data_IF_619966791716
#
_entry.id   IF_619966791716
#
_cell.length_a   1.000
_cell.length_b   1.000
_cell.length_c   1.000
_cell.angle_alpha   90.00
_cell.angle_beta   90.00
_cell.angle_gamma   90.00
#
_symmetry.space_group_name_H-M   'P 1'
#
loop_
_entity.id
_entity.type
_entity.pdbx_description
1 polymer ?
#
# COMPACT_ATOMS: atom_id res chain seq x y z
N UNK A 1 -12.27 -17.74 -12.46
CA UNK A 1 -11.55 -16.79 -11.72
C UNK A 1 -10.12 -16.58 -12.37
N UNK A 2 -9.65 -15.70 -12.60
CA UNK A 2 -8.03 -16.60 -14.05
C UNK A 2 -7.12 -15.53 -12.58
N UNK A 3 -6.66 -16.09 -11.87
CA UNK A 3 -5.55 -15.69 -10.55
C UNK A 3 -4.36 -14.82 -11.41
N UNK A 4 -4.01 -15.39 -12.70
CA UNK A 4 -2.94 -14.85 -13.31
C UNK A 4 -3.01 -13.79 -14.00
N UNK A 5 -4.39 -13.50 -14.15
CA UNK A 5 -4.86 -11.93 -14.77
C UNK A 5 -5.18 -11.63 -13.38
N UNK A 6 -5.62 -11.45 -12.18
CA UNK A 6 -5.80 -10.74 -11.08
C UNK A 6 -4.82 -10.37 -10.76
N UNK A 7 -3.65 -10.93 -10.39
CA UNK A 7 -2.04 -10.53 -9.72
C UNK A 7 -1.07 -9.74 -11.00
N UNK A 8 -0.97 -10.35 -11.86
CA UNK A 8 -0.30 -9.92 -13.07
C UNK A 8 -0.42 -9.27 -14.11
N UNK A 9 -2.06 -8.72 -14.05
CA UNK A 9 -2.27 -7.51 -15.13
C UNK A 9 -2.50 -6.20 -14.06
N UNK A 10 -2.67 -5.05 -15.03
CA UNK A 10 -3.37 -3.84 -14.63
C UNK A 10 -4.50 -3.70 -15.40
N UNK A 11 -5.00 -4.38 -16.12
CA UNK A 11 -5.89 -4.32 -16.91
C UNK A 11 -7.50 -4.95 -16.44
N UNK A 12 -8.35 -4.54 -16.40
CA UNK A 12 -9.99 -4.78 -15.96
C UNK A 12 -10.10 -4.27 -14.99
N UNK A 13 -11.38 -4.69 -14.48
CA UNK A 13 -11.95 -4.01 -12.73
C UNK A 13 -12.32 -5.12 -12.25
N UNK A 14 -12.12 -4.55 -10.97
CA UNK A 14 -12.20 -6.24 -9.67
C UNK A 14 -13.48 -5.14 -8.99
N UNK A 15 -14.31 -5.97 -8.37
CA UNK A 15 -15.35 -5.86 -7.34
C UNK A 15 -14.79 -5.80 -6.37
N UNK A 16 -15.44 -5.21 -4.94
CA UNK A 16 -14.99 -5.64 -3.49
C UNK A 16 -14.71 -6.63 -2.57
N UNK A 17 -15.59 -7.61 -3.04
CA UNK A 17 -14.90 -9.12 -2.73
C UNK A 17 -14.08 -9.54 -2.81
N UNK A 18 -13.60 -9.44 -4.76
CA UNK A 18 -12.50 -10.24 -5.40
C UNK A 18 -11.26 -9.38 -4.85
N UNK A 19 -11.34 -7.67 -4.37
CA UNK A 19 -10.13 -7.28 -3.70
C UNK A 19 -9.37 -7.73 -2.51
N UNK A 20 -10.46 -7.79 -1.62
CA UNK A 20 -10.52 -8.59 -0.44
C UNK A 20 -10.04 -10.00 -0.05
N UNK A 21 -10.37 -11.16 -0.84
CA UNK A 21 -9.71 -11.90 -1.39
C UNK A 21 -8.83 -11.89 -1.36
N UNK A 22 -8.24 -11.31 -2.64
CA UNK A 22 -6.60 -11.12 -3.16
C UNK A 22 -5.75 -10.60 -2.38
N UNK A 23 -5.98 -9.75 -1.60
CA UNK A 23 -5.65 -8.67 -0.30
C UNK A 23 -5.05 -9.98 0.48
N UNK A 24 -5.88 -10.96 1.09
CA UNK A 24 -5.57 -11.76 2.45
C UNK A 24 -4.62 -12.88 1.67
N UNK A 25 -4.88 -12.84 0.50
CA UNK A 25 -4.01 -13.87 -0.19
C UNK A 25 -2.84 -13.94 -0.16
N UNK A 26 -2.17 -12.36 -0.75
CA UNK A 26 -1.02 -12.02 -0.68
C UNK A 26 -0.56 -11.62 0.88
N UNK A 27 -1.14 -11.09 1.62
CA UNK A 27 -0.90 -11.06 3.33
C UNK A 27 -0.28 -12.30 3.53
N UNK A 28 -1.26 -13.34 3.38
CA UNK A 28 -0.95 -14.75 3.49
C UNK A 28 0.59 -15.23 3.24
N UNK A 29 0.65 -14.95 1.88
CA UNK A 29 1.41 -15.47 1.35
C UNK A 29 3.10 -14.53 1.72
N UNK A 30 2.94 -13.43 2.30
CA UNK A 30 3.55 -12.78 2.78
C UNK A 30 4.16 -12.59 3.95
N UNK A 31 3.01 -13.25 5.11
CA UNK A 31 3.47 -13.64 6.34
C UNK A 31 4.31 -15.23 6.39
N UNK A 32 3.67 -16.00 5.43
CA UNK A 32 4.10 -17.25 5.18
C UNK A 32 5.84 -17.11 4.63
N UNK A 33 6.06 -16.70 3.45
CA UNK A 33 7.78 -16.68 2.77
C UNK A 33 8.68 -15.46 3.91
N UNK A 34 7.84 -14.77 4.45
CA UNK A 34 8.60 -13.69 5.59
C UNK A 34 9.63 -14.86 6.35
N UNK A 35 9.04 -16.13 6.49
CA UNK A 35 10.13 -16.85 7.49
C UNK A 35 11.23 -17.44 6.65
N UNK A 36 10.93 -17.27 5.63
CA UNK A 36 12.48 -17.83 4.49
C UNK A 36 13.36 -16.95 4.09
N UNK A 37 14.70 -17.23 4.75
CA UNK A 37 15.32 -15.93 4.48
C UNK A 37 15.80 -16.09 2.25
N UNK A 38 15.96 -14.75 1.97
CA UNK A 38 16.14 -14.77 0.27
C UNK A 38 14.97 -15.09 -0.24
N UNK A 39 14.20 -16.30 -0.22
CA UNK A 39 13.25 -16.55 -0.78
C UNK A 39 11.84 -15.51 -0.32
N UNK A 40 11.57 -15.31 0.71
CA UNK A 40 10.85 -14.33 1.26
C UNK A 40 10.92 -12.75 0.94
N UNK A 41 12.25 -12.46 0.32
CA UNK A 41 12.69 -11.21 0.12
C UNK A 41 12.24 -11.29 -1.70
N UNK A 42 12.21 -11.95 -2.89
CA UNK A 42 11.50 -12.41 -3.65
C UNK A 42 10.08 -12.57 -4.06
N UNK A 43 9.91 -13.56 -3.11
CA UNK A 43 8.20 -12.94 -2.90
C UNK A 43 7.84 -12.35 -2.36
N UNK A 44 8.66 -11.25 -1.62
CA UNK A 44 7.88 -9.65 -1.30
C UNK A 44 8.04 -8.86 -2.23
N UNK A 45 9.11 -8.93 -3.16
CA UNK A 45 8.87 -8.37 -4.12
C UNK A 45 7.68 -8.52 -5.38
N UNK A 46 7.58 -9.78 -5.63
CA UNK A 46 6.35 -10.30 -6.49
C UNK A 46 5.21 -9.41 -5.76
N UNK A 47 4.65 -9.73 -4.61
CA UNK A 47 3.41 -9.77 -3.59
C UNK A 47 3.48 -7.84 -3.92
N UNK A 48 4.52 -7.27 -3.83
CA UNK A 48 4.39 -5.61 -4.42
C UNK A 48 3.82 -5.31 -5.53
N UNK A 49 4.21 -6.34 -6.67
CA UNK A 49 3.60 -5.99 -7.54
C UNK A 49 2.21 -6.29 -7.78
N UNK A 50 2.33 -7.86 -7.38
CA UNK A 50 0.51 -8.04 -7.21
C UNK A 50 -0.35 -7.12 -6.47
N UNK A 51 0.04 -6.47 -5.63
CA UNK A 51 -0.59 -5.59 -4.73
C UNK A 51 -1.06 -4.59 -5.59
N UNK A 52 0.05 -3.65 -6.31
CA UNK A 52 0.08 -2.40 -7.07
C UNK A 52 -1.03 -2.75 -8.45
N UNK A 53 -1.21 -4.15 -8.89
CA UNK A 53 -2.05 -4.61 -10.02
C UNK A 53 -3.73 -4.64 -9.19
N UNK A 54 -3.68 -5.50 -8.36
CA UNK A 54 -4.86 -5.28 -7.50
C UNK A 54 -5.26 -4.01 -6.98
N UNK A 55 -4.54 -3.22 -6.55
CA UNK A 55 -5.18 -1.74 -6.69
C UNK A 55 -5.21 -0.82 -7.39
N UNK A 56 -4.82 -1.30 -8.59
CA UNK A 56 -5.47 -0.65 -9.86
C UNK A 56 -6.43 -0.65 -10.64
N UNK A 57 -7.09 -2.17 -10.59
CA UNK A 57 -7.84 -2.69 -11.20
C UNK A 57 -9.07 -2.26 -10.26
N UNK A 58 -9.33 -2.25 -8.61
CA UNK A 58 -10.25 -1.90 -8.24
C UNK A 58 -10.38 0.05 -8.07
N UNK A 59 -9.24 0.39 -8.36
CA UNK A 59 -9.60 1.81 -8.56
C UNK A 59 -9.87 1.80 -10.31
N UNK A 60 -9.64 1.11 -11.38
CA UNK A 60 -10.55 1.18 -12.23
C UNK A 60 -12.08 1.01 -12.32
N UNK A 61 -12.48 0.03 -10.81
CA UNK A 61 -13.48 -0.12 -11.00
C UNK A 61 -14.58 0.76 -10.58
N UNK A 62 -13.75 1.41 -9.58
CA UNK A 62 -14.43 3.20 -9.33
C UNK A 62 -14.35 4.40 -10.25
N UNK A 63 -13.80 3.86 -11.24
CA UNK A 63 -13.45 5.16 -12.75
C UNK A 63 -12.27 6.16 -11.93
N UNK A 64 -11.23 5.86 -11.51
CA UNK A 64 -10.15 6.56 -11.19
C UNK A 64 -9.13 5.53 -11.32
N UNK A 65 -7.77 6.59 -12.38
CA UNK A 65 -6.70 6.09 -12.70
C UNK A 65 -5.62 5.26 -11.61
N UNK A 66 -5.08 4.51 -11.78
CA UNK A 66 -3.89 3.59 -11.03
C UNK A 66 -2.78 4.91 -10.54
N UNK A 67 -3.11 5.61 -10.85
CA UNK A 67 -2.05 6.36 -10.39
C UNK A 67 -2.24 7.16 -8.75
N UNK A 68 -3.26 7.20 -8.09
CA UNK A 68 -3.79 7.29 -6.82
C UNK A 68 -3.26 6.40 -6.12
N UNK A 69 -2.31 4.92 -6.38
CA UNK A 69 -1.85 4.30 -5.53
C UNK A 69 -0.68 5.02 -5.03
N UNK A 70 -0.03 6.03 -6.31
CA UNK A 70 1.30 6.31 -5.94
C UNK A 70 1.54 7.59 -4.81
N UNK A 71 0.14 7.45 -4.43
CA UNK A 71 -0.01 8.90 -2.43
C UNK A 71 0.53 8.09 -1.59
N UNK A 72 -0.11 6.91 -1.44
CA UNK A 72 0.69 5.94 0.00
C UNK A 72 2.09 5.42 -0.59
N UNK A 73 2.22 4.85 -1.75
CA UNK A 73 3.37 4.34 -2.26
C UNK A 73 4.59 5.82 -2.15
N UNK A 74 3.96 6.99 -2.19
CA UNK A 74 5.53 7.91 -1.82
C UNK A 74 5.12 8.50 -1.02
N UNK A 75 4.22 8.75 -0.10
CA UNK A 75 4.04 9.65 1.11
C UNK A 75 4.93 8.69 2.18
N UNK A 76 4.81 7.39 2.11
CA UNK A 76 5.84 6.89 3.24
C UNK A 76 7.13 6.83 3.52
N UNK A 77 8.43 6.66 2.17
CA UNK A 77 9.68 6.67 2.28
C UNK A 77 9.97 8.45 2.05
N UNK A 78 8.72 9.25 1.94
CA UNK A 78 8.77 10.56 1.96
C UNK A 78 9.15 10.78 3.57
N UNK A 79 7.71 10.82 4.32
CA UNK A 79 8.06 10.61 5.65
C UNK A 79 9.23 9.96 6.49
N UNK A 80 9.43 8.86 6.32
CA UNK A 80 10.90 8.06 6.32
C UNK A 80 11.81 8.49 6.37
N UNK A 81 12.08 9.51 4.67
CA UNK A 81 12.95 9.74 5.28
C UNK A 81 13.63 11.55 5.59
N UNK A 82 12.12 12.11 5.56
CA UNK A 82 11.89 13.15 6.21
C UNK A 82 12.45 13.17 7.60
N UNK A 83 11.71 12.25 8.30
CA UNK A 83 12.41 12.02 9.74
C UNK A 83 13.72 11.19 10.29
N UNK A 84 13.96 10.75 9.07
CA UNK A 84 15.25 10.25 9.31
C UNK A 84 16.37 11.24 9.51
N UNK A 85 16.24 12.33 8.35
CA UNK A 85 17.21 13.65 8.38
C UNK A 85 16.92 14.51 9.43
N UNK A 86 15.54 14.93 10.24
CA UNK A 86 15.13 15.17 11.36
C UNK A 86 16.09 14.62 12.86
N UNK A 87 16.09 13.26 12.78
CA UNK A 87 17.02 12.77 13.40
C UNK A 87 18.57 13.19 13.45
N UNK A 88 19.40 13.37 12.09
CA UNK A 88 20.74 13.36 11.91
C UNK A 88 20.64 14.85 12.45
N UNK A 89 20.10 15.48 11.82
CA UNK A 89 20.28 17.29 12.65
C UNK A 89 19.88 17.42 14.26
N UNK A 90 19.18 16.70 15.00
CA UNK A 90 18.76 16.66 15.85
C UNK A 90 20.12 15.90 16.62
N UNK A 91 20.64 15.06 16.47
CA UNK A 91 21.42 14.62 16.79
C UNK A 91 22.97 15.75 16.79
N UNK A 92 23.11 16.46 15.82
CA UNK A 92 23.96 17.11 15.68
C UNK A 92 23.93 18.71 16.62
N UNK A 93 22.65 19.15 16.77
CA UNK A 93 21.90 20.04 17.49
C UNK A 93 22.12 19.62 18.73
N UNK A 94 21.88 18.98 19.08
CA UNK A 94 21.60 18.20 20.82
C UNK A 94 23.59 17.97 21.04
N UNK A 95 24.20 17.43 20.56
CA UNK A 95 25.83 17.80 20.79
C UNK A 95 26.56 19.59 20.81
N UNK A 96 25.67 20.05 19.73
CA UNK A 96 26.47 21.37 19.72
C UNK A 96 26.05 22.31 21.35
N UNK A 97 24.50 21.89 21.53
CA UNK A 97 23.66 22.70 22.77
C UNK A 97 24.13 22.17 24.19
N UNK A 98 24.93 20.95 24.11
CA UNK A 98 24.48 20.01 25.04
C UNK A 98 22.81 19.32 25.42
N UNK A 99 22.08 19.05 24.92
CA UNK A 99 21.03 18.83 25.56
C UNK A 99 20.21 17.67 24.59
N UNK A 100 19.74 16.74 25.46
CA UNK A 100 18.96 15.30 24.51
C UNK A 100 17.74 15.46 24.25
N UNK A 101 17.51 16.88 24.27
CA UNK A 101 16.09 17.01 24.18
C UNK A 101 15.70 16.73 22.63
N UNK A 102 16.55 17.37 21.89
CA UNK A 102 16.74 17.75 20.05
C UNK A 102 17.02 16.12 19.67
N UNK A 103 17.83 14.93 20.42
CA UNK A 103 17.63 13.89 19.89
C UNK A 103 16.48 12.97 19.83
N UNK A 104 15.94 13.41 21.21
CA UNK A 104 14.25 12.83 21.75
C UNK A 104 13.26 13.41 20.62
N UNK A 105 13.35 14.52 20.23
CA UNK A 105 12.53 15.07 19.57
C UNK A 105 12.64 14.69 17.65
N UNK A 106 13.28 14.14 17.56
CA UNK A 106 13.86 13.46 16.53
C UNK A 106 13.29 11.79 16.24
N UNK A 107 13.65 11.40 17.07
CA UNK A 107 12.73 9.90 17.79
C UNK A 107 11.25 9.89 17.57
N UNK A 108 10.93 10.69 18.24
CA UNK A 108 9.44 11.35 18.42
C UNK A 108 9.39 11.39 17.57
N UNK A 109 9.37 12.22 16.65
CA UNK A 109 9.11 12.08 14.84
C UNK A 109 9.40 11.47 13.92
N UNK A 110 10.27 10.45 14.07
CA UNK A 110 10.06 8.98 13.37
C UNK A 110 9.23 8.34 13.68
N UNK A 111 8.76 8.28 14.79
CA UNK A 111 7.42 7.76 15.61
C UNK A 111 6.04 8.04 15.01
N UNK A 112 6.14 9.02 14.73
CA UNK A 112 4.83 10.26 14.20
C UNK A 112 4.85 9.82 12.83
N UNK A 113 6.26 10.08 11.84
CA UNK A 113 6.03 9.84 10.32
C UNK A 113 5.76 8.19 10.31
N UNK A 114 5.55 7.08 11.01
CA UNK A 114 5.78 6.05 10.46
C UNK A 114 4.12 5.77 10.75
N UNK A 115 3.52 6.04 12.01
CA UNK A 115 2.19 5.92 12.59
C UNK A 115 0.95 6.61 10.77
N UNK A 116 1.87 8.00 10.20
CA UNK A 116 0.99 8.60 9.45
C UNK A 116 1.23 7.69 8.33
N UNK A 117 2.19 7.05 7.65
CA UNK A 117 2.80 6.23 6.55
C UNK A 117 1.85 5.08 7.32
N UNK A 118 1.45 4.92 8.09
CA UNK A 118 1.00 3.30 8.38
C UNK A 118 -0.92 3.72 8.31
N UNK A 119 -1.02 4.86 9.05
CA UNK A 119 -2.33 5.21 8.69
C UNK A 119 -2.94 5.33 6.99
N UNK A 120 -2.23 6.28 6.20
CA UNK A 120 -1.79 6.29 5.21
C UNK A 120 -2.39 4.98 4.22
N UNK A 121 -1.77 3.83 4.57
CA UNK A 121 -1.62 2.58 3.70
C UNK A 121 -3.01 2.10 4.26
N UNK A 122 -3.39 2.00 5.36
CA UNK A 122 -4.50 1.45 6.36
C UNK A 122 -5.72 1.71 5.53
N UNK A 123 -5.83 3.64 5.45
CA UNK A 123 -6.91 4.08 5.48
C UNK A 123 -7.03 3.79 3.83
N UNK A 124 -6.36 4.12 2.48
CA UNK A 124 -6.26 3.86 1.35
C UNK A 124 -6.58 2.36 1.15
N UNK A 125 -6.50 1.27 1.82
CA UNK A 125 -6.69 -0.34 1.62
C UNK A 125 -8.16 0.25 2.07
N UNK A 126 -8.68 0.66 3.02
CA UNK A 126 -10.22 0.19 3.92
C UNK A 126 -10.96 1.31 2.47
N UNK A 127 -10.31 2.51 2.24
CA UNK A 127 -11.01 3.14 1.07
C UNK A 127 -11.13 2.43 -0.44
N UNK A 128 -10.49 1.25 -0.38
CA UNK A 128 -10.29 0.90 -2.26
C UNK A 128 -11.22 -0.63 -1.41
N UNK A 129 -11.38 -0.94 -0.37
CA UNK A 129 -12.38 -2.05 0.21
C UNK A 129 -13.89 -2.25 0.07
N UNK A 130 -13.89 -0.74 0.14
CA UNK A 130 -15.08 -0.75 1.19
C UNK A 130 -16.09 0.73 0.19
N UNK A 131 -15.68 1.28 -0.73
CA UNK A 131 -15.66 2.05 -1.73
C UNK A 131 -16.67 1.49 -3.14
N UNK A 132 -17.58 2.27 -3.40
CA UNK A 132 -18.53 1.50 -3.97
C UNK A 132 -17.75 1.93 -5.59
N UNK A 133 -17.54 0.67 -6.39
CA UNK A 133 -17.67 0.72 -8.00
C UNK A 133 -18.48 1.42 -8.62
N UNK A 134 -18.58 2.00 -9.88
CA UNK A 134 -18.83 2.17 -11.19
C UNK A 134 -19.89 1.18 -11.60
N UNK A 135 -21.42 1.74 -11.70
CA UNK A 135 -22.39 0.85 -12.19
C UNK A 135 -22.06 1.05 -14.05
N UNK A 136 -22.60 -0.11 -14.76
CA UNK A 136 -22.09 0.11 -15.76
C UNK A 136 -20.62 -0.03 -16.43
N UNK A 137 -20.54 0.01 -18.03
CA UNK A 137 -19.14 0.57 -18.53
C UNK A 137 -19.03 1.83 -18.46
N UNK A 138 -17.24 1.51 -17.76
CA UNK A 138 -16.54 2.62 -17.85
C UNK A 138 -15.24 2.47 -18.81
N UNK A 139 -14.03 3.54 -18.70
CA UNK A 139 -12.90 3.31 -19.72
C UNK A 139 -11.86 2.12 -19.73
N UNK A 140 -12.20 1.16 -18.48
CA UNK A 140 -11.56 0.19 -18.16
C UNK A 140 -12.49 -0.78 -18.39
N UNK A 141 -13.63 -1.17 -19.05
CA UNK A 141 -14.26 -2.20 -19.31
C UNK A 141 -15.58 -2.09 -18.61
N UNK A 142 -16.29 -3.70 -18.68
CA UNK A 142 -17.51 -3.66 -18.21
C UNK A 142 -17.23 -4.12 -16.39
N UNK A 143 -18.63 -4.03 -15.96
CA UNK A 143 -18.62 -3.70 -14.09
C UNK A 143 -18.33 -5.35 -13.96
N UNK A 144 -17.27 -5.54 -13.42
CA UNK A 144 -17.40 -7.21 -12.76
C UNK A 144 -17.99 -7.88 -12.41
N UNK A 145 -18.65 -8.82 -13.02
CA UNK A 145 -19.89 -9.87 -12.40
C UNK A 145 -19.56 -10.28 -11.07
N UNK A 146 -21.24 -9.90 -10.17
CA UNK A 146 -21.16 -10.27 -9.08
C UNK A 146 -21.11 -11.56 -8.71
N UNK A 147 -20.02 -12.17 -7.95
CA UNK A 147 -19.86 -13.93 -7.87
C UNK A 147 -21.19 -14.66 -7.30
N UNK A 148 -22.33 -14.06 -7.11
CA UNK A 148 -23.40 -14.49 -6.68
C UNK A 148 -24.21 -15.11 -7.86
N UNK A 149 -23.96 -14.59 -9.21
CA UNK A 149 -24.35 -14.31 -10.38
C UNK A 149 -23.48 -15.30 -11.29
N UNK A 150 -22.81 -16.09 -11.17
CA UNK A 150 -21.40 -17.05 -12.45
C UNK A 150 -21.86 -18.64 -11.40
#
# INVERSE_FOLDING_TARGET
MDWKSLFFSAEGRIGRQVFWIGWLMLLGAHVVAGWIPLVGQVIGLIAVFAWVCLCTKRLHDMGRSGWWQLVPIVLGPVLIIGSAMSIGIGAILGEITNTDWAALAGVGGLLVSLAIAFAAVVGFTLWLGVAEGQPGENRYGEPPLTPLMA
#
